data_IF_116363474861
#
_entry.id   IF_116363474861
#
_cell.length_a   1.000
_cell.length_b   1.000
_cell.length_c   1.000
_cell.angle_alpha   90.00
_cell.angle_beta   90.00
_cell.angle_gamma   90.00
#
_symmetry.space_group_name_H-M   'P 1'
#
loop_
_entity.id
_entity.type
_entity.pdbx_description
1 polymer ?
#
# COMPACT_ATOMS: atom_id res chain seq x y z
N UNK A 1 -9.19 -14.76 13.81
CA UNK A 1 -7.85 -14.73 14.20
C UNK A 1 -7.32 -13.41 13.60
N UNK A 2 -6.32 -12.46 14.11
CA UNK A 2 -5.73 -11.70 13.80
C UNK A 2 -4.64 -11.53 12.73
N UNK A 3 -4.80 -11.05 12.09
CA UNK A 3 -3.67 -10.57 10.91
C UNK A 3 -2.61 -9.83 11.67
N UNK A 4 -1.58 -10.72 11.36
CA UNK A 4 0.11 -10.47 11.56
C UNK A 4 0.76 -9.59 9.89
N UNK A 5 1.75 -9.16 10.35
CA UNK A 5 2.70 -8.69 9.24
C UNK A 5 3.00 -9.33 7.61
N UNK A 6 3.13 -10.78 8.02
CA UNK A 6 3.09 -11.74 6.98
C UNK A 6 2.04 -12.07 6.35
N UNK A 7 0.74 -11.71 6.59
CA UNK A 7 -0.65 -12.16 6.21
C UNK A 7 -1.02 -11.09 5.51
N UNK A 8 -0.40 -10.20 5.41
CA UNK A 8 -0.59 -9.08 4.41
C UNK A 8 -0.24 -9.10 3.24
N UNK A 9 -1.30 -9.04 1.91
CA UNK A 9 -0.72 -9.07 0.40
C UNK A 9 -0.04 -8.18 0.00
N UNK A 10 1.19 -7.81 0.84
CA UNK A 10 2.26 -6.74 0.12
C UNK A 10 2.64 -7.19 -1.20
N UNK A 11 2.94 -6.16 -1.94
CA UNK A 11 2.71 -6.07 -3.49
C UNK A 11 4.10 -6.81 -3.52
N UNK A 12 5.22 -6.73 -2.78
CA UNK A 12 6.49 -7.81 -3.54
C UNK A 12 7.50 -8.36 -1.24
N UNK A 13 7.87 -8.62 -1.56
CA UNK A 13 8.62 -9.08 -0.48
C UNK A 13 9.78 -7.39 -0.03
N UNK A 14 9.76 -6.92 -0.74
CA UNK A 14 11.56 -6.01 -1.11
C UNK A 14 10.67 -4.38 -0.22
N UNK A 15 11.76 -3.23 -0.59
CA UNK A 15 11.59 -1.87 -0.15
C UNK A 15 10.13 -1.55 -0.82
N UNK A 16 9.40 -0.66 -0.11
CA UNK A 16 8.62 -0.16 -0.77
C UNK A 16 9.05 1.12 -1.73
N UNK A 17 10.06 1.02 -2.55
CA UNK A 17 10.71 1.53 -3.81
C UNK A 17 9.83 0.72 -4.58
N UNK A 18 10.68 -0.92 -4.38
CA UNK A 18 10.10 -1.81 -5.35
C UNK A 18 8.70 -2.51 -5.00
N UNK A 19 8.06 -2.20 -4.01
CA UNK A 19 6.38 -1.73 -4.24
C UNK A 19 5.84 -1.34 -5.10
N UNK A 20 6.12 0.16 -5.00
CA UNK A 20 5.59 0.82 -6.19
C UNK A 20 5.91 0.64 -7.71
N UNK A 21 7.24 0.53 -7.94
CA UNK A 21 7.47 -0.04 -8.75
C UNK A 21 6.29 -1.89 -10.01
N UNK A 22 6.49 -2.08 -8.80
CA UNK A 22 5.34 -4.00 -8.71
C UNK A 22 4.10 -3.19 -9.27
N UNK A 23 3.73 -1.87 -8.23
CA UNK A 23 1.92 -2.18 -8.53
C UNK A 23 2.05 -1.07 -9.90
N UNK A 24 3.10 -0.54 -10.34
CA UNK A 24 2.84 0.40 -11.29
C UNK A 24 3.57 -0.15 -12.98
N UNK A 25 3.83 -1.38 -12.92
CA UNK A 25 4.40 -2.19 -13.79
C UNK A 25 3.44 -2.21 -15.16
N UNK A 26 4.31 -1.95 -16.04
CA UNK A 26 3.29 -2.26 -17.34
C UNK A 26 2.26 -1.06 -17.37
N UNK A 27 2.21 0.39 -16.20
CA UNK A 27 0.98 1.23 -16.50
C UNK A 27 1.75 2.34 -17.66
N UNK A 28 1.09 2.54 -18.95
CA UNK A 28 1.66 3.74 -18.95
C UNK A 28 1.48 4.66 -18.59
N UNK A 29 2.21 5.82 -18.87
CA UNK A 29 2.77 7.37 -17.99
C UNK A 29 1.22 7.65 -17.92
N UNK A 30 0.53 8.20 -19.48
CA UNK A 30 -0.98 8.74 -19.39
C UNK A 30 -1.47 8.25 -18.35
N UNK A 31 -1.69 6.78 -17.79
CA UNK A 31 -2.87 6.36 -17.41
C UNK A 31 -2.44 6.09 -16.00
N UNK A 32 -0.87 6.72 -15.29
CA UNK A 32 -0.60 6.79 -14.04
C UNK A 32 -1.50 7.29 -12.95
N UNK A 33 -2.47 8.81 -13.40
CA UNK A 33 -3.24 9.22 -12.14
C UNK A 33 -4.22 8.01 -11.82
N UNK A 34 -4.75 7.75 -12.71
CA UNK A 34 -6.01 7.00 -12.80
C UNK A 34 -5.45 5.25 -11.82
N UNK A 35 -4.54 5.02 -12.17
CA UNK A 35 -3.46 3.44 -11.34
C UNK A 35 -3.41 3.33 -10.04
N UNK A 36 -2.71 5.12 -10.00
CA UNK A 36 -2.55 5.79 -8.59
C UNK A 36 -3.68 5.56 -7.88
N UNK A 37 -4.86 6.36 -8.13
CA UNK A 37 -6.39 6.07 -7.66
C UNK A 37 -6.67 5.03 -7.53
N UNK A 38 -6.62 4.05 -8.28
CA UNK A 38 -7.50 2.52 -8.01
C UNK A 38 -6.26 1.98 -7.18
N UNK A 39 -5.23 2.03 -6.70
CA UNK A 39 -4.43 1.18 -5.67
C UNK A 39 -4.35 2.22 -4.51
N UNK A 40 -4.57 3.72 -4.28
CA UNK A 40 -4.90 4.17 -3.52
C UNK A 40 -6.13 3.50 -2.17
N UNK A 41 -7.57 2.72 -3.18
CA UNK A 41 -8.45 2.53 -2.80
C UNK A 41 -8.32 1.34 -1.94
N UNK A 42 -7.17 0.83 -1.78
CA UNK A 42 -6.76 0.26 -0.81
C UNK A 42 -5.57 0.15 0.23
N UNK A 43 -4.63 1.00 -0.37
CA UNK A 43 -3.45 1.45 -0.11
C UNK A 43 -3.21 2.50 1.08
N UNK A 44 -4.27 3.49 0.60
CA UNK A 44 -4.71 4.93 1.55
C UNK A 44 -5.14 4.16 3.22
N UNK A 45 -4.22 5.23 4.07
CA UNK A 45 -4.39 4.85 5.03
C UNK A 45 -5.43 4.78 6.00
N UNK A 46 -6.23 5.59 5.39
CA UNK A 46 -7.63 5.60 5.96
C UNK A 46 -8.67 4.60 5.47
N UNK A 47 -8.38 4.11 4.57
CA UNK A 47 -9.02 2.73 3.89
C UNK A 47 -8.49 2.08 4.21
N UNK A 48 -7.89 1.81 4.47
CA UNK A 48 -6.58 0.41 4.79
C UNK A 48 -7.81 -0.10 6.48
N UNK A 49 -7.46 1.41 7.15
CA UNK A 49 -7.61 1.17 8.69
C UNK A 49 -9.67 0.70 8.66
N UNK A 50 -10.42 1.45 7.78
CA UNK A 50 -12.00 0.78 7.90
C UNK A 50 -11.68 -0.76 8.05
N UNK A 51 -11.22 -1.15 6.61
CA UNK A 51 -11.39 -2.18 6.51
C UNK A 51 -10.92 -3.53 7.14
N UNK A 52 -9.61 -3.04 7.96
CA UNK A 52 -8.56 -3.83 8.45
C UNK A 52 -8.34 -3.89 10.05
N UNK A 53 -8.90 -2.31 10.35
CA UNK A 53 -7.90 -2.07 11.95
C UNK A 53 -8.06 -3.20 12.69
N UNK A 54 -9.23 -3.40 13.14
CA UNK A 54 -10.00 -4.66 13.87
C UNK A 54 -9.05 -5.57 13.72
N UNK A 55 -9.26 -6.08 12.79
CA UNK A 55 -8.55 -7.21 12.22
C UNK A 55 -6.87 -7.50 12.08
N UNK A 56 -6.09 -6.48 12.70
CA UNK A 56 -5.01 -6.61 12.74
C UNK A 56 -4.04 -6.75 14.02
N UNK A 57 -3.11 -7.79 14.81
CA UNK A 57 -2.80 -8.31 15.25
C UNK A 57 -1.76 -7.05 15.95
N UNK A 58 -2.24 -6.92 17.33
CA UNK A 58 -2.11 -5.39 18.47
C UNK A 58 -0.36 -5.85 18.14
N UNK A 59 0.35 -6.72 18.08
CA UNK A 59 2.03 -6.34 18.32
C UNK A 59 2.05 -6.26 16.93
N UNK A 60 2.03 -6.05 15.81
CA UNK A 60 1.83 -6.15 14.77
C UNK A 60 1.41 -5.01 13.68
N UNK A 61 0.32 -4.43 14.66
CA UNK A 61 -0.17 -2.95 14.05
C UNK A 61 0.27 -2.05 13.93
N UNK A 62 1.19 -1.69 14.96
CA UNK A 62 1.80 -0.21 14.09
C UNK A 62 2.91 -0.33 13.01
N UNK A 63 3.13 -1.37 13.07
CA UNK A 63 4.35 -1.92 11.43
C UNK A 63 3.62 -1.75 10.74
N UNK A 64 2.34 -2.64 10.57
CA UNK A 64 1.97 -2.48 9.12
C UNK A 64 1.27 -1.19 8.84
N UNK A 65 0.50 -0.79 9.47
CA UNK A 65 0.13 0.99 9.27
C UNK A 65 1.27 2.32 8.91
N UNK A 66 2.34 2.03 8.78
CA UNK A 66 3.82 2.53 8.80
C UNK A 66 4.12 2.03 7.40
N UNK A 67 3.78 0.90 7.40
CA UNK A 67 3.91 0.35 5.64
C UNK A 67 3.18 1.10 4.77
N UNK A 68 1.82 0.97 5.27
CA UNK A 68 0.69 1.31 4.46
C UNK A 68 0.88 2.76 3.92
N UNK A 69 1.46 3.49 5.18
CA UNK A 69 1.80 4.77 4.99
C UNK A 69 2.81 5.22 3.82
N UNK A 70 3.90 4.57 4.42
CA UNK A 70 4.56 4.68 3.10
C UNK A 70 4.22 4.22 1.46
N UNK A 71 3.53 3.15 1.59
CA UNK A 71 2.91 2.96 0.25
C UNK A 71 2.35 3.82 -0.30
N UNK A 72 1.49 4.63 0.92
CA UNK A 72 0.41 5.78 0.48
C UNK A 72 1.66 7.37 -0.18
N UNK A 73 2.17 6.91 0.71
CA UNK A 73 3.18 8.34 0.18
C UNK A 73 4.09 7.76 -0.74
N UNK A 74 4.59 6.96 -1.31
CA UNK A 74 5.04 6.30 -2.55
C UNK A 74 4.62 6.58 -3.89
N UNK A 75 3.45 5.99 -4.11
CA UNK A 75 2.22 5.96 -5.07
C UNK A 75 1.65 7.73 -5.03
N UNK A 76 1.64 8.83 -4.31
CA UNK A 76 1.21 9.83 -4.60
C UNK A 76 3.01 10.70 -5.23
N UNK A 77 3.76 10.41 -4.89
CA UNK A 77 5.29 11.15 -5.47
C UNK A 77 5.08 9.97 -6.52
N UNK A 78 4.52 9.29 -7.16
CA UNK A 78 5.21 8.80 -8.37
C UNK A 78 3.94 9.16 -9.27
N UNK A 79 3.35 10.31 -9.20
CA UNK A 79 2.04 11.14 -9.68
C UNK A 79 2.97 12.20 -10.49
N UNK A 80 4.53 12.47 -9.64
CA UNK A 80 5.12 14.04 -10.07
C UNK A 80 5.95 13.18 -11.39
N UNK A 81 5.84 12.15 -11.80
CA UNK A 81 6.53 11.50 -12.80
C UNK A 81 5.96 11.28 -14.44
#
# INVERSE_FOLDING_TARGET
MKLRYEDICWPCSGTVDRMIEVLLHGVERHAFKRAIRQHLRFWHPDKFQQKLSDRLHPNDRQKILEKVHQISVGLNNARLY
#
